data_IF_524102780006
#
_entry.id   IF_524102780006
#
_cell.length_a   1.000
_cell.length_b   1.000
_cell.length_c   1.000
_cell.angle_alpha   90.00
_cell.angle_beta   90.00
_cell.angle_gamma   90.00
#
_symmetry.space_group_name_H-M   'P 1'
#
loop_
_entity.id
_entity.type
_entity.pdbx_description
1 polymer ?
#
# COMPACT_ATOMS: atom_id res chain seq x y z
N UNK A 1 -10.81 16.22 -5.96
CA UNK A 1 -11.87 15.71 -5.31
C UNK A 1 -12.35 14.98 -6.71
N UNK A 2 -13.06 13.58 -6.71
CA UNK A 2 -13.07 13.24 -7.98
C UNK A 2 -15.06 13.31 -8.98
N UNK A 3 -14.92 14.02 -9.62
CA UNK A 3 -16.03 14.43 -10.19
C UNK A 3 -16.78 13.31 -10.67
N UNK A 4 -18.39 13.44 -10.79
CA UNK A 4 -19.07 12.32 -10.74
C UNK A 4 -19.10 11.41 -12.53
N UNK A 5 -18.67 12.41 -13.31
CA UNK A 5 -18.33 11.29 -14.49
C UNK A 5 -16.74 10.24 -14.24
N UNK A 6 -16.31 10.81 -13.39
CA UNK A 6 -15.01 10.01 -12.90
C UNK A 6 -15.23 9.01 -11.97
N UNK A 7 -15.95 9.18 -11.17
CA UNK A 7 -16.60 8.40 -10.00
C UNK A 7 -17.47 7.13 -10.44
N UNK A 8 -18.15 7.51 -11.61
CA UNK A 8 -19.15 6.12 -12.55
C UNK A 8 -18.04 5.58 -13.02
N UNK A 9 -16.91 5.67 -13.56
CA UNK A 9 -15.97 5.11 -14.34
C UNK A 9 -15.08 4.29 -13.48
N UNK A 10 -14.76 4.76 -12.18
CA UNK A 10 -14.06 3.98 -11.02
C UNK A 10 -15.00 3.10 -10.57
N UNK A 11 -16.47 3.22 -10.72
CA UNK A 11 -17.62 2.45 -9.93
C UNK A 11 -17.68 0.71 -11.42
N UNK A 12 -17.33 1.76 -12.68
CA UNK A 12 -17.60 0.26 -13.54
C UNK A 12 -16.04 -0.30 -14.03
N UNK A 13 -14.90 -0.10 -13.96
CA UNK A 13 -14.01 -0.74 -14.50
C UNK A 13 -12.74 -0.70 -13.04
N UNK A 14 -13.24 -0.38 -11.88
CA UNK A 14 -12.54 -1.14 -10.80
C UNK A 14 -11.56 -0.03 -10.56
N UNK A 15 -10.85 0.26 -9.09
CA UNK A 15 -9.86 0.83 -8.53
C UNK A 15 -9.03 0.29 -7.21
N UNK A 16 -7.82 0.41 -7.17
CA UNK A 16 -7.39 0.61 -6.28
C UNK A 16 -7.07 1.82 -5.03
N UNK A 17 -6.72 1.96 -4.17
CA UNK A 17 -6.20 2.93 -3.30
C UNK A 17 -5.02 3.34 -3.30
N UNK A 18 -4.01 4.23 -3.68
CA UNK A 18 -2.82 4.41 -3.66
C UNK A 18 -2.17 4.91 -2.12
N UNK A 19 -1.33 4.59 -1.16
CA UNK A 19 -0.86 5.13 -0.54
C UNK A 19 -0.43 7.01 -0.27
N UNK A 20 -0.48 7.39 -1.38
CA UNK A 20 0.44 8.42 -1.42
C UNK A 20 1.70 8.82 -1.21
N UNK A 21 2.59 7.60 -0.22
CA UNK A 21 3.47 7.57 0.32
C UNK A 21 4.69 8.33 -0.98
N UNK A 22 5.15 7.76 -2.03
CA UNK A 22 5.99 8.21 -3.06
C UNK A 22 5.56 9.37 -3.31
N UNK A 23 4.48 10.28 -3.66
CA UNK A 23 4.41 11.10 -4.20
C UNK A 23 4.68 12.65 -2.80
N UNK A 24 4.51 12.22 -1.51
CA UNK A 24 5.21 12.85 -0.72
C UNK A 24 6.12 12.91 -0.76
N UNK A 25 6.84 11.60 -0.45
CA UNK A 25 8.28 11.86 -0.60
C UNK A 25 9.33 12.46 -1.86
N UNK A 26 8.68 12.25 -2.83
CA UNK A 26 9.31 13.00 -4.18
C UNK A 26 9.29 14.53 -4.11
N UNK A 27 8.44 14.83 -3.64
CA UNK A 27 8.05 16.51 -2.86
C UNK A 27 8.40 16.85 -1.36
N UNK A 28 9.27 15.67 -1.01
CA UNK A 28 10.12 16.60 0.17
C UNK A 28 9.44 16.93 1.56
N UNK A 29 8.08 15.85 1.42
CA UNK A 29 6.86 16.03 2.40
C UNK A 29 6.71 14.96 3.08
N UNK A 30 6.48 15.05 4.75
CA UNK A 30 6.19 14.11 5.46
C UNK A 30 4.34 13.12 4.61
N UNK A 31 4.39 12.07 4.76
CA UNK A 31 3.39 11.40 4.58
C UNK A 31 1.75 11.97 4.93
N UNK A 32 1.06 12.02 3.98
CA UNK A 32 -0.07 12.52 4.33
C UNK A 32 -1.21 11.56 4.87
N UNK A 33 -1.34 10.98 6.09
CA UNK A 33 -1.83 10.22 7.00
C UNK A 33 -3.40 10.61 6.98
N UNK A 34 -3.67 12.42 7.44
CA UNK A 34 -5.03 12.29 7.33
C UNK A 34 -5.77 12.43 6.11
N UNK A 35 -5.07 12.47 5.21
CA UNK A 35 -6.03 12.69 3.59
C UNK A 35 -5.55 11.21 3.13
N UNK A 36 -5.24 10.37 3.40
CA UNK A 36 -5.33 9.05 3.03
C UNK A 36 -6.18 8.51 3.92
N UNK A 37 -6.77 8.83 4.97
CA UNK A 37 -7.69 8.14 6.04
C UNK A 37 -9.39 8.71 4.97
N UNK A 38 -8.87 10.04 4.93
CA UNK A 38 -10.02 10.33 4.59
C UNK A 38 -10.63 9.71 2.99
N UNK A 39 -9.53 9.49 2.47
CA UNK A 39 -9.96 8.97 0.93
C UNK A 39 -10.05 7.47 1.35
N UNK A 40 -9.71 7.00 1.98
CA UNK A 40 -10.61 5.68 2.68
C UNK A 40 -11.65 5.41 3.04
N UNK A 41 -12.24 6.23 3.83
CA UNK A 41 -13.47 6.42 4.28
C UNK A 41 -14.13 6.35 3.52
N UNK A 42 -14.15 7.22 2.01
CA UNK A 42 -14.74 7.43 1.11
C UNK A 42 -14.71 6.35 -0.01
N UNK A 43 -13.93 6.00 -0.28
CA UNK A 43 -13.31 5.01 -1.07
C UNK A 43 -13.12 3.61 -1.08
N UNK A 44 -12.94 3.06 0.14
CA UNK A 44 -11.97 1.83 0.75
C UNK A 44 -13.24 0.60 0.05
N UNK A 45 -14.61 1.12 0.11
CA UNK A 45 -15.67 0.14 -0.09
C UNK A 45 -15.83 -0.73 -0.75
N UNK A 46 -15.49 -0.32 -2.18
CA UNK A 46 -15.63 -0.89 -3.06
C UNK A 46 -13.99 -0.99 -3.71
N UNK A 47 -12.95 -0.64 -3.21
CA UNK A 47 -11.40 -0.80 -3.59
C UNK A 47 -11.13 -2.22 -3.85
N UNK A 48 -10.62 -2.89 -4.75
CA UNK A 48 -10.46 -3.89 -5.55
C UNK A 48 -8.99 -4.39 -4.52
N UNK A 49 -7.90 -3.10 -3.77
CA UNK A 49 -7.04 -3.74 -2.82
C UNK A 49 -6.58 -1.61 -2.64
N UNK A 50 -6.05 -2.24 -1.26
CA UNK A 50 -5.20 -1.09 -0.84
C UNK A 50 -4.02 -1.24 -0.24
N UNK A 51 -3.44 -0.18 -1.01
CA UNK A 51 -1.89 0.07 -0.60
C UNK A 51 -1.65 0.37 0.62
N UNK A 52 -0.63 -0.61 1.50
CA UNK A 52 -0.14 -0.34 2.73
C UNK A 52 0.72 0.69 2.80
N UNK A 53 0.58 2.15 3.50
CA UNK A 53 2.01 3.39 3.71
C UNK A 53 3.40 2.32 3.84
N UNK A 54 4.07 2.90 3.36
CA UNK A 54 5.61 2.27 3.60
C UNK A 54 6.51 3.74 3.30
N UNK A 55 7.86 3.62 3.49
CA UNK A 55 9.07 4.47 3.48
C UNK A 55 9.83 3.84 2.13
N UNK A 56 9.94 4.90 1.33
CA UNK A 56 10.42 5.22 0.02
C UNK A 56 11.61 4.43 0.40
N UNK A 57 12.70 3.38 -0.12
CA UNK A 57 13.57 3.25 -0.16
C UNK A 57 13.99 2.31 1.14
N UNK A 58 13.03 2.20 2.27
CA UNK A 58 13.88 1.46 3.59
C UNK A 58 13.02 0.90 3.70
N UNK A 59 13.22 -0.48 3.56
CA UNK A 59 12.45 -1.56 4.16
C UNK A 59 12.34 -2.53 5.44
N UNK A 60 13.17 -1.65 6.56
CA UNK A 60 13.22 -2.19 7.88
C UNK A 60 12.63 -0.89 8.42
N UNK A 61 11.98 0.11 7.64
CA UNK A 61 10.78 0.94 8.50
C UNK A 61 9.46 0.87 7.48
N UNK A 62 9.60 0.77 6.71
CA UNK A 62 8.57 -0.31 5.42
C UNK A 62 7.62 -1.35 6.37
N UNK A 63 8.68 -2.00 6.89
CA UNK A 63 7.93 -3.18 8.09
C UNK A 63 7.72 -2.81 9.11
N UNK A 64 7.89 -1.95 9.92
CA UNK A 64 7.42 -1.17 11.19
C UNK A 64 6.16 -0.36 11.00
N UNK A 65 6.52 0.10 10.07
CA UNK A 65 5.30 0.95 9.01
C UNK A 65 3.35 -0.57 8.74
N UNK A 66 4.08 -1.44 8.37
CA UNK A 66 3.60 -2.52 7.76
C UNK A 66 2.64 -3.21 9.32
N UNK A 67 3.22 -3.48 9.96
CA UNK A 67 2.45 -3.85 11.25
C UNK A 67 1.84 -2.97 11.90
N UNK A 68 1.93 -1.40 11.67
CA UNK A 68 0.97 -1.02 12.28
C UNK A 68 -0.82 -0.90 11.53
N UNK A 69 0.06 -0.07 10.18
CA UNK A 69 -0.74 -0.24 9.32
C UNK A 69 -1.53 -1.52 8.59
N UNK A 70 -1.30 -2.63 8.89
CA UNK A 70 -2.21 -3.76 8.55
C UNK A 70 -3.10 -3.95 10.00
N UNK A 71 -3.06 -3.62 10.88
CA UNK A 71 -4.14 -3.45 12.01
C UNK A 71 -5.34 -2.59 11.79
N UNK A 72 -4.94 -0.74 11.54
CA UNK A 72 -5.55 -0.26 11.43
C UNK A 72 -6.38 -0.39 9.89
N UNK A 73 -6.00 -0.86 9.01
CA UNK A 73 -6.49 -1.43 7.75
C UNK A 73 -7.76 -2.40 7.25
N UNK A 74 -7.10 -3.51 8.67
CA UNK A 74 -8.23 -4.35 8.88
C UNK A 74 -9.91 -4.25 8.60
N UNK A 75 -10.24 -3.34 9.10
CA UNK A 75 -11.09 -2.64 9.31
C UNK A 75 -12.11 -2.54 8.11
N UNK A 76 -11.86 -2.08 6.75
CA UNK A 76 -11.92 -1.95 5.65
C UNK A 76 -12.47 -3.11 4.84
N UNK A 77 -11.92 -4.10 5.24
CA UNK A 77 -12.03 -5.97 4.70
C UNK A 77 -12.18 -6.02 3.59
N UNK A 78 -11.22 -5.19 2.98
CA UNK A 78 -10.53 -5.20 1.86
C UNK A 78 -8.84 -6.01 1.58
N UNK A 79 -8.30 -6.21 0.54
CA UNK A 79 -7.29 -6.95 0.00
C UNK A 79 -6.46 -5.62 0.29
N UNK A 80 -5.57 -6.32 1.13
CA UNK A 80 -4.22 -4.94 1.13
C UNK A 80 -2.73 -5.87 0.35
N UNK A 81 -2.35 -4.38 -0.15
CA UNK A 81 -0.80 -4.68 -0.87
C UNK A 81 0.71 -4.36 -0.31
N UNK A 82 1.37 -5.19 0.21
CA UNK A 82 2.67 -4.50 0.57
C UNK A 82 3.40 -4.08 -0.32
N UNK A 83 4.38 -2.84 -0.50
CA UNK A 83 5.39 -2.72 -1.32
C UNK A 83 6.73 -3.20 -0.90
N UNK A 84 7.08 -4.27 -1.21
CA UNK A 84 8.77 -4.18 -1.23
C UNK A 84 9.81 -3.76 -1.77
N UNK A 85 10.39 -2.63 -0.51
CA UNK A 85 11.69 -1.78 -1.11
C UNK A 85 13.05 -2.36 -1.00
N UNK A 86 13.79 -0.91 -1.18
CA UNK A 86 14.98 -1.50 -1.77
C UNK A 86 15.70 -1.55 0.13
N UNK A 87 15.95 -2.70 0.25
CA UNK A 87 16.70 -4.10 1.63
C UNK A 87 16.00 -4.65 1.76
N UNK A 88 14.91 -4.84 0.68
CA UNK A 88 14.41 -6.24 1.05
C UNK A 88 15.68 -7.31 0.10
N UNK A 89 16.22 -8.01 0.90
CA UNK A 89 17.23 -9.01 0.49
C UNK A 89 16.84 -10.48 0.33
N UNK A 90 17.42 -11.09 -0.56
CA UNK A 90 17.12 -12.87 -0.34
C UNK A 90 16.99 -13.19 1.03
N UNK A 91 17.36 -12.54 2.09
CA UNK A 91 17.80 -12.62 3.56
C UNK A 91 16.04 -12.79 4.23
N UNK A 92 15.53 -12.03 3.52
CA UNK A 92 14.38 -11.91 3.81
C UNK A 92 13.03 -12.46 3.52
N UNK A 93 13.77 -13.45 2.64
CA UNK A 93 12.68 -14.21 1.66
C UNK A 93 11.46 -14.52 2.71
N UNK A 94 11.42 -15.35 3.63
CA UNK A 94 10.71 -15.99 4.50
C UNK A 94 10.04 -15.23 5.30
N UNK A 95 10.31 -14.44 5.07
CA UNK A 95 9.44 -12.78 6.15
C UNK A 95 8.74 -12.38 5.16
N UNK A 96 8.36 -12.07 3.82
CA UNK A 96 7.57 -12.00 2.61
C UNK A 96 6.72 -12.98 2.29
N UNK A 97 7.62 -14.42 2.54
CA UNK A 97 6.60 -15.44 2.15
C UNK A 97 5.58 -15.82 3.41
N UNK A 98 5.76 -15.63 4.84
CA UNK A 98 5.02 -15.54 5.99
C UNK A 98 3.97 -14.19 5.66
N UNK A 99 4.19 -13.30 4.93
CA UNK A 99 3.02 -12.46 4.94
C UNK A 99 2.28 -12.96 3.68
N UNK A 100 2.83 -13.07 2.58
CA UNK A 100 2.19 -13.65 1.23
C UNK A 100 0.83 -14.79 1.72
N UNK A 101 1.54 -15.47 2.88
CA UNK A 101 0.56 -16.54 3.08
C UNK A 101 -0.15 -16.12 4.33
N UNK A 102 -0.25 -14.67 4.71
CA UNK A 102 -1.08 -14.05 5.22
C UNK A 102 -2.28 -13.54 4.30
N UNK A 103 -2.44 -13.54 3.45
CA UNK A 103 -3.49 -13.19 2.55
C UNK A 103 -3.14 -11.77 2.15
N UNK A 104 -2.17 -11.19 2.03
CA UNK A 104 -1.14 -9.54 2.27
C UNK A 104 -0.66 -10.16 0.64
N UNK A 105 -1.13 -9.21 -0.03
CA UNK A 105 -0.53 -9.09 -1.82
C UNK A 105 1.08 -7.95 -1.69
N UNK A 106 2.09 -8.78 -2.20
CA UNK A 106 3.20 -8.41 -1.82
C UNK A 106 3.51 -7.49 -3.39
N UNK A 107 3.59 -5.86 -4.04
CA UNK A 107 4.48 -5.49 -5.07
C UNK A 107 5.59 -5.66 -4.78
N UNK A 108 6.63 -6.01 -6.12
CA UNK A 108 7.73 -6.10 -5.97
C UNK A 108 8.37 -4.70 -6.52
N UNK A 109 8.86 -3.81 -5.84
CA UNK A 109 9.74 -2.50 -6.19
C UNK A 109 10.97 -3.25 -7.14
N UNK A 110 11.29 -2.06 -8.14
CA UNK A 110 12.54 -2.51 -8.88
C UNK A 110 13.67 -3.13 -8.75
N UNK A 111 14.01 -2.43 -7.73
CA UNK A 111 15.43 -2.73 -6.93
C UNK A 111 15.00 -4.37 -6.10
N UNK A 112 13.63 -4.85 -5.84
CA UNK A 112 13.34 -5.87 -5.36
C UNK A 112 13.48 -7.07 -6.35
N UNK A 113 13.65 -7.27 -7.89
CA UNK A 113 13.14 -7.58 -8.85
C UNK A 113 13.91 -8.73 -8.90
N UNK A 114 14.91 -8.89 -8.30
CA UNK A 114 16.15 -9.86 -8.29
C UNK A 114 15.64 -10.89 -7.73
N UNK A 115 14.87 -10.63 -6.42
CA UNK A 115 14.14 -11.41 -5.57
C UNK A 115 13.34 -13.06 -6.43
N UNK A 116 12.55 -12.81 -6.76
CA UNK A 116 12.08 -13.48 -8.02
C UNK A 116 12.70 -14.65 -8.88
#
# INVERSE_FOLDING_TARGET
SVSKKREHLLYKYGYAIDNGCYADWNKGRPFNEKGFIKLLDKWADHADWIVIPDSIGNWKETLAMFMIWVYKLKVFKRPLLLVAQDGCEENNFKQLKSIANSGIGIFMDRACQYLA
#
